data_IF_220234618373
#
_entry.id   IF_220234618373
#
_cell.length_a   1.000
_cell.length_b   1.000
_cell.length_c   1.000
_cell.angle_alpha   90.00
_cell.angle_beta   90.00
_cell.angle_gamma   90.00
#
_symmetry.space_group_name_H-M   'P 1'
#
loop_
_entity.id
_entity.type
_entity.pdbx_description
1 polymer ?
#
# COMPACT_ATOMS: atom_id res chain seq x y z
N UNK A 1 39.86 -4.35 -8.84
CA UNK A 1 38.86 -2.98 -9.42
C UNK A 1 37.64 -4.06 -9.95
N UNK A 2 36.57 -4.11 -9.56
CA UNK A 2 35.48 -4.62 -8.88
C UNK A 2 34.33 -5.06 -9.29
N UNK A 3 34.31 -6.36 -9.02
CA UNK A 3 33.20 -7.21 -9.42
C UNK A 3 31.52 -6.51 -8.97
N UNK A 4 31.67 -6.00 -7.47
CA UNK A 4 30.85 -6.02 -6.90
C UNK A 4 29.76 -4.82 -7.14
N UNK A 5 29.53 -3.95 -8.72
CA UNK A 5 28.98 -2.83 -8.93
C UNK A 5 27.99 -3.27 -9.76
N UNK A 6 27.96 -4.33 -10.70
CA UNK A 6 27.05 -4.86 -11.60
C UNK A 6 25.39 -5.43 -10.17
N UNK A 7 25.97 -6.09 -9.63
CA UNK A 7 24.70 -6.66 -9.04
C UNK A 7 23.74 -5.62 -8.13
N UNK A 8 24.73 -4.39 -7.84
CA UNK A 8 23.78 -3.37 -6.88
C UNK A 8 22.37 -2.68 -8.29
N UNK A 9 22.92 -2.95 -9.33
CA UNK A 9 21.73 -2.27 -10.65
C UNK A 9 20.51 -3.02 -10.82
N UNK A 10 20.89 -4.07 -10.67
CA UNK A 10 19.43 -5.54 -10.33
C UNK A 10 18.40 -4.90 -8.65
N UNK A 11 18.85 -4.16 -7.58
CA UNK A 11 18.12 -3.60 -6.95
C UNK A 11 17.34 -2.75 -7.25
N UNK A 12 17.55 -1.98 -8.04
CA UNK A 12 16.69 -0.67 -8.48
C UNK A 12 14.88 -1.00 -9.07
N UNK A 13 15.09 -2.25 -9.41
CA UNK A 13 13.52 -2.61 -10.14
C UNK A 13 12.51 -2.95 -8.93
N UNK A 14 12.98 -2.40 -8.21
CA UNK A 14 11.82 -2.69 -6.88
C UNK A 14 11.19 -1.22 -6.29
N UNK A 15 11.72 -0.02 -6.85
CA UNK A 15 11.18 1.20 -6.47
C UNK A 15 10.05 1.70 -6.99
N UNK A 16 9.52 1.46 -8.38
CA UNK A 16 8.54 1.58 -9.27
C UNK A 16 7.04 1.34 -9.03
N UNK A 17 6.69 0.22 -7.67
CA UNK A 17 5.41 0.02 -7.42
C UNK A 17 5.19 0.54 -6.32
N UNK A 18 5.00 1.35 -5.76
CA UNK A 18 4.88 2.20 -4.81
C UNK A 18 3.53 2.66 -4.24
N UNK A 19 3.01 2.72 -5.51
CA UNK A 19 1.34 3.73 -5.38
C UNK A 19 0.11 3.29 -5.48
N UNK A 20 0.19 1.50 -5.35
CA UNK A 20 -1.34 0.65 -5.55
C UNK A 20 -1.34 -0.11 -4.01
N UNK A 21 -0.82 0.54 -3.13
CA UNK A 21 -0.09 -0.12 -1.40
C UNK A 21 -0.28 0.94 -0.82
N UNK A 22 -0.98 2.05 -0.44
CA UNK A 22 -0.82 3.16 0.96
C UNK A 22 -1.39 2.40 2.22
N UNK A 23 -1.82 1.32 2.37
CA UNK A 23 -2.35 1.19 3.66
C UNK A 23 -2.51 -0.79 3.79
N UNK A 24 -1.50 -0.71 4.20
CA UNK A 24 -1.97 -2.58 4.59
C UNK A 24 -1.02 -2.88 5.98
N UNK A 25 -1.75 -3.76 7.07
CA UNK A 25 -0.84 -3.92 8.44
C UNK A 25 -1.16 -5.35 8.68
N UNK A 26 -0.58 -5.93 9.45
CA UNK A 26 -0.36 -7.44 10.14
C UNK A 26 -1.57 -7.71 10.11
N UNK A 27 -2.15 -8.82 9.58
CA UNK A 27 -3.43 -9.54 9.46
C UNK A 27 -2.77 -10.78 10.86
N UNK A 28 -2.57 -10.59 12.48
CA UNK A 28 -2.22 -11.63 13.01
C UNK A 28 -3.37 -12.58 13.05
N UNK A 29 -3.64 -13.64 12.83
CA UNK A 29 -4.17 -14.46 12.66
C UNK A 29 -4.44 -14.55 14.27
N UNK A 30 -6.08 -14.14 14.77
CA UNK A 30 -6.99 -14.23 15.51
C UNK A 30 -7.73 -15.24 14.89
N UNK A 31 -8.41 -15.90 16.33
CA UNK A 31 -8.73 -17.05 15.91
C UNK A 31 -10.27 -16.75 15.61
N UNK A 32 -10.85 -16.91 14.44
CA UNK A 32 -11.95 -16.35 14.11
C UNK A 32 -12.97 -16.91 15.74
N UNK A 33 -13.02 -16.21 16.66
CA UNK A 33 -14.72 -16.85 18.02
C UNK A 33 -15.59 -16.33 17.05
N UNK A 34 -16.33 -17.85 16.95
CA UNK A 34 -17.58 -18.16 16.18
C UNK A 34 -18.47 -16.67 17.01
N UNK A 35 -18.70 -16.10 16.92
CA UNK A 35 -19.38 -14.55 17.59
C UNK A 35 -21.04 -14.57 17.17
N UNK A 36 -21.72 -15.33 17.59
CA UNK A 36 -23.04 -14.48 17.36
C UNK A 36 -24.09 -14.27 16.30
N UNK A 37 -24.82 -15.27 15.46
CA UNK A 37 -25.11 -15.20 15.09
C UNK A 37 -26.35 -13.93 15.47
N UNK A 38 -26.24 -13.04 14.91
CA UNK A 38 -27.49 -12.05 15.63
C UNK A 38 -28.00 -11.86 14.40
N UNK A 39 -29.52 -12.07 14.64
CA UNK A 39 -30.64 -11.97 13.20
C UNK A 39 -29.89 -10.79 12.14
N UNK A 40 -29.67 -11.58 10.68
CA UNK A 40 -29.56 -10.76 10.18
C UNK A 40 -30.47 -9.67 9.69
N UNK A 41 -29.66 -8.31 10.11
CA UNK A 41 -30.65 -6.90 9.60
C UNK A 41 -31.15 -6.90 8.60
N UNK A 42 -32.65 -6.89 8.27
CA UNK A 42 -32.91 -6.18 6.57
C UNK A 42 -32.40 -5.09 5.95
N UNK A 43 -31.54 -4.05 7.18
CA UNK A 43 -31.35 -2.98 6.67
C UNK A 43 -30.24 -2.87 5.50
N UNK A 44 -30.36 -2.15 4.70
CA UNK A 44 -29.10 -1.38 3.92
C UNK A 44 -28.67 -0.42 4.20
N UNK A 45 -27.13 -0.67 3.92
CA UNK A 45 -25.94 0.35 4.27
C UNK A 45 -25.75 1.57 2.99
N UNK A 46 -25.56 2.12 2.74
CA UNK A 46 -24.65 3.07 1.85
C UNK A 46 -23.01 2.81 2.33
N UNK A 47 -22.79 2.10 1.39
CA UNK A 47 -21.10 1.98 1.37
C UNK A 47 -19.94 2.81 0.94
N UNK A 48 -19.63 3.70 1.24
CA UNK A 48 -18.71 4.74 1.19
C UNK A 48 -17.44 4.02 1.48
N UNK A 49 -16.09 4.32 0.65
CA UNK A 49 -14.61 3.69 1.15
C UNK A 49 -13.97 5.04 0.46
N UNK A 50 -14.41 5.62 0.09
CA UNK A 50 -13.59 7.56 -0.57
C UNK A 50 -14.76 8.01 0.79
N UNK A 51 -13.68 9.09 1.46
CA UNK A 51 -14.37 9.97 2.31
C UNK A 51 -13.44 11.04 1.86
N UNK A 52 -14.37 11.98 2.33
CA UNK A 52 -14.54 13.49 1.94
C UNK A 52 -14.26 14.09 2.94
N UNK A 53 -13.28 14.73 3.52
CA UNK A 53 -11.73 15.20 4.44
C UNK A 53 -11.72 16.37 3.78
N UNK A 54 -11.92 18.04 4.49
CA UNK A 54 -11.86 18.96 4.74
C UNK A 54 -10.68 19.17 5.01
N UNK A 55 -9.91 20.31 4.32
CA UNK A 55 -8.93 21.04 4.56
C UNK A 55 -8.80 22.07 6.16
N UNK A 56 -8.03 21.82 7.48
CA UNK A 56 -8.04 22.19 8.18
C UNK A 56 -8.27 20.94 9.01
N UNK A 57 -9.10 20.14 8.89
CA UNK A 57 -9.11 18.57 9.53
C UNK A 57 -7.99 18.20 10.24
N UNK A 58 -8.28 17.69 11.56
CA UNK A 58 -7.25 17.19 12.52
C UNK A 58 -7.66 16.04 12.68
N UNK A 59 -6.67 15.11 13.03
CA UNK A 59 -6.85 13.50 13.53
C UNK A 59 -5.86 13.58 14.43
N UNK A 60 -5.48 12.68 15.37
CA UNK A 60 -4.25 11.72 15.53
C UNK A 60 -4.43 10.94 15.21
N UNK A 61 -3.19 10.34 14.23
CA UNK A 61 -2.69 9.05 13.55
C UNK A 61 -2.29 8.35 14.56
N UNK A 62 -2.08 6.70 14.67
CA UNK A 62 -1.45 5.42 14.55
C UNK A 62 -1.64 4.95 13.49
N UNK A 63 -0.06 5.18 13.00
CA UNK A 63 0.42 4.29 11.52
C UNK A 63 1.55 2.59 11.88
N UNK A 64 0.95 1.75 11.40
CA UNK A 64 2.38 0.60 11.56
C UNK A 64 2.52 0.53 9.84
N UNK A 65 3.55 0.43 9.42
CA UNK A 65 3.88 -0.01 8.38
C UNK A 65 4.98 -1.16 7.81
N UNK A 66 5.04 -2.09 7.38
CA UNK A 66 6.09 -3.04 7.02
C UNK A 66 6.54 -3.39 5.52
N UNK A 67 7.96 -3.34 5.42
CA UNK A 67 7.84 -3.88 4.05
C UNK A 67 9.05 -5.47 4.33
N UNK A 68 9.18 -6.07 3.56
CA UNK A 68 9.78 -7.57 3.22
C UNK A 68 9.93 -7.61 1.90
N UNK A 69 11.38 -7.97 1.56
CA UNK A 69 12.01 -8.58 0.39
C UNK A 69 12.18 -9.80 0.32
N UNK A 70 11.96 -10.70 -0.45
CA UNK A 70 12.86 -11.86 -0.55
C UNK A 70 13.28 -12.29 -2.38
N UNK A 71 14.49 -12.57 -2.25
CA UNK A 71 15.13 -12.84 -3.78
C UNK A 71 15.47 -14.19 -3.41
N UNK A 72 15.04 -14.94 -4.49
CA UNK A 72 15.34 -16.31 -5.15
C UNK A 72 16.22 -16.10 -6.57
N UNK A 73 17.50 -16.97 -6.66
CA UNK A 73 17.95 -16.95 -7.67
C UNK A 73 18.45 -18.18 -8.13
N UNK A 74 17.61 -18.39 -9.27
CA UNK A 74 18.31 -19.77 -9.89
C UNK A 74 18.78 -19.96 -11.14
N UNK A 75 20.02 -20.38 -11.41
CA UNK A 75 21.23 -20.85 -12.03
C UNK A 75 21.37 -21.94 -12.42
N UNK A 76 20.70 -22.49 -13.73
CA UNK A 76 21.50 -23.76 -14.65
C UNK A 76 20.55 -24.65 -13.63
N UNK A 77 19.79 -24.48 -12.86
CA UNK A 77 18.44 -25.30 -11.72
C UNK A 77 18.64 -25.17 -10.89
N UNK A 78 19.80 -24.68 -10.20
CA UNK A 78 20.04 -24.66 -8.76
C UNK A 78 19.47 -23.68 -7.93
N UNK A 79 18.93 -23.49 -7.35
CA UNK A 79 17.93 -21.95 -6.55
C UNK A 79 18.96 -21.76 -5.16
N UNK A 80 19.16 -20.56 -5.32
CA UNK A 80 19.65 -20.26 -3.93
C UNK A 80 18.61 -18.78 -3.54
N UNK A 81 18.22 -18.74 -2.29
CA UNK A 81 17.64 -17.65 -1.82
C UNK A 81 18.50 -16.88 -1.19
N UNK A 82 18.28 -15.68 -1.51
CA UNK A 82 18.76 -14.25 -0.65
C UNK A 82 18.23 -14.15 0.52
N UNK A 83 19.13 -13.66 2.07
CA UNK A 83 18.58 -13.44 3.36
C UNK A 83 17.27 -12.30 3.34
N UNK A 84 16.47 -12.98 3.58
CA UNK A 84 15.22 -11.80 3.63
C UNK A 84 15.86 -10.56 4.64
N UNK A 85 14.85 -9.10 3.35
CA UNK A 85 15.38 -8.07 3.65
C UNK A 85 14.24 -7.08 4.20
N UNK A 86 14.25 -6.42 5.15
CA UNK A 86 12.76 -5.68 5.60
C UNK A 86 13.41 -5.00 6.87
N UNK A 87 12.17 -4.25 6.68
CA UNK A 87 11.76 -3.16 7.81
C UNK A 87 10.07 -2.60 8.03
N UNK A 88 10.27 -2.38 8.90
CA UNK A 88 8.83 -1.43 9.45
C UNK A 88 8.69 -0.33 9.81
N UNK A 89 7.76 0.61 10.30
CA UNK A 89 7.76 1.66 10.66
C UNK A 89 6.85 1.74 11.70
N UNK A 90 6.60 2.61 13.09
CA UNK A 90 5.36 2.82 13.59
C UNK A 90 5.91 4.15 13.84
N UNK A 91 4.57 4.98 13.60
CA UNK A 91 4.43 6.48 13.34
C UNK A 91 2.95 6.58 14.38
N UNK A 92 3.20 7.70 15.10
CA UNK A 92 2.24 8.68 15.91
C UNK A 92 2.63 10.07 15.98
N UNK A 93 0.97 10.48 15.60
CA UNK A 93 1.15 12.03 15.71
C UNK A 93 -0.40 12.77 15.51
N UNK A 94 0.06 13.64 15.36
CA UNK A 94 -1.36 14.86 14.90
C UNK A 94 -1.08 15.28 13.97
N UNK A 95 -1.96 14.74 12.60
CA UNK A 95 -2.18 15.32 11.18
C UNK A 95 -3.13 16.41 11.22
N UNK A 96 -2.59 17.37 10.13
CA UNK A 96 -3.42 18.48 9.91
C UNK A 96 -3.59 17.95 8.33
N UNK A 97 -4.57 18.37 7.49
CA UNK A 97 -4.93 18.67 5.91
C UNK A 97 -4.94 19.90 5.47
N UNK A 98 -3.42 19.59 4.88
CA UNK A 98 -3.16 21.30 4.41
C UNK A 98 -3.88 21.31 2.84
N UNK A 99 -3.69 20.47 1.99
CA UNK A 99 -3.98 20.76 0.89
C UNK A 99 -5.20 19.16 0.28
N UNK A 100 -5.89 19.50 -0.78
CA UNK A 100 -7.02 18.41 -1.15
C UNK A 100 -6.31 17.95 -2.84
N UNK A 101 -6.70 16.76 -3.37
CA UNK A 101 -6.64 17.22 -5.05
C UNK A 101 -7.95 17.27 -5.73
N UNK A 102 -8.05 17.09 -6.83
CA UNK A 102 -9.02 17.10 -7.91
C UNK A 102 -10.38 16.62 -7.52
N UNK A 103 -9.98 15.62 -6.89
CA UNK A 103 -10.96 14.00 -6.66
C UNK A 103 -11.19 14.38 -5.47
N UNK A 104 -10.47 15.67 -4.08
CA UNK A 104 -10.92 15.88 -2.91
C UNK A 104 -10.29 14.57 -1.89
N UNK A 105 -9.06 14.45 -2.32
CA UNK A 105 -8.30 13.45 -1.50
C UNK A 105 -7.07 14.28 -0.82
N UNK A 106 -6.49 13.40 0.39
CA UNK A 106 -5.66 14.44 0.69
C UNK A 106 -4.01 14.54 -0.25
N UNK A 107 -3.83 15.18 -0.81
CA UNK A 107 -2.44 16.08 -1.21
C UNK A 107 -1.72 16.35 -0.55
N UNK A 108 -1.50 16.90 0.15
CA UNK A 108 -0.81 17.98 1.21
C UNK A 108 -0.87 17.49 2.91
N UNK A 109 -0.32 16.95 3.93
CA UNK A 109 -0.56 16.89 5.17
C UNK A 109 0.76 17.60 5.99
N UNK A 110 0.29 17.99 7.01
CA UNK A 110 1.24 18.18 8.39
C UNK A 110 1.16 17.16 9.37
N UNK A 111 2.20 16.69 9.39
CA UNK A 111 2.30 15.52 11.07
C UNK A 111 3.16 16.28 12.04
N UNK A 112 2.46 16.49 12.96
CA UNK A 112 3.43 17.02 14.35
C UNK A 112 3.50 15.45 15.03
N UNK A 113 5.08 14.95 15.14
CA UNK A 113 5.30 13.45 15.41
C UNK A 113 5.02 13.56 16.93
N UNK A 114 4.39 12.43 17.35
CA UNK A 114 4.81 12.15 18.75
C UNK A 114 5.69 10.80 19.18
N UNK A 115 5.77 10.10 17.81
CA UNK A 115 6.43 9.26 17.77
C UNK A 115 6.82 8.37 16.18
N UNK A 116 8.23 8.32 15.82
CA UNK A 116 8.52 7.74 14.95
C UNK A 116 9.88 7.11 14.87
N UNK A 117 9.63 5.75 15.12
CA UNK A 117 10.55 4.43 14.73
C UNK A 117 10.52 3.63 13.87
N UNK A 118 12.07 3.23 13.40
CA UNK A 118 11.85 2.34 12.14
C UNK A 118 12.50 1.07 13.40
N UNK A 119 12.01 -0.26 12.52
CA UNK A 119 11.86 -1.19 13.23
C UNK A 119 12.66 -2.19 12.35
N UNK A 120 13.62 -2.76 12.44
CA UNK A 120 14.65 -3.82 11.53
C UNK A 120 14.73 -5.16 12.52
N UNK A 121 15.24 -6.45 12.39
CA UNK A 121 16.19 -7.42 12.41
C UNK A 121 16.88 -6.96 14.05
N UNK A 122 17.34 -5.75 13.79
CA UNK A 122 18.51 -5.50 14.70
C UNK A 122 17.98 -4.37 15.43
N UNK A 123 17.09 -4.65 15.65
CA UNK A 123 16.22 -3.70 16.74
C UNK A 123 15.24 -2.32 16.12
N UNK A 124 15.10 -1.12 16.87
CA UNK A 124 14.25 -0.19 16.99
C UNK A 124 15.50 1.07 16.66
N UNK A 125 14.69 1.94 15.99
CA UNK A 125 15.51 3.31 15.54
C UNK A 125 14.94 4.44 15.55
N UNK A 126 14.68 5.41 16.56
CA UNK A 126 13.98 6.78 15.99
C UNK A 126 14.57 7.33 14.31
N UNK A 127 13.60 7.64 14.33
CA UNK A 127 13.94 8.27 12.51
C UNK A 127 13.17 9.73 12.82
N UNK A 128 12.43 10.43 13.54
CA UNK A 128 12.31 11.63 13.60
C UNK A 128 11.58 11.89 14.97
N UNK A 129 12.25 12.93 15.75
CA UNK A 129 12.20 13.33 17.13
C UNK A 129 10.99 13.47 17.21
N UNK A 130 10.09 13.56 18.34
CA UNK A 130 9.18 14.21 19.12
C UNK A 130 8.88 15.22 19.08
N UNK A 131 8.07 15.57 18.48
CA UNK A 131 7.46 17.51 18.26
C UNK A 131 7.98 17.98 17.24
N UNK A 132 8.81 17.63 16.24
CA UNK A 132 9.15 17.51 14.78
C UNK A 132 7.74 18.11 13.81
N UNK A 133 7.30 18.95 12.84
CA UNK A 133 6.66 18.31 11.94
C UNK A 133 6.77 18.17 11.24
N UNK A 134 6.26 16.83 10.13
CA UNK A 134 6.78 16.59 8.75
C UNK A 134 5.53 17.01 8.35
N UNK A 135 6.40 17.79 7.02
CA UNK A 135 5.20 17.88 5.68
C UNK A 135 5.00 16.85 4.42
N UNK A 136 4.17 16.10 4.71
CA UNK A 136 3.92 15.13 3.30
C UNK A 136 3.32 15.92 2.12
N UNK A 137 3.84 15.62 1.08
CA UNK A 137 3.14 16.00 -0.40
C UNK A 137 3.14 15.19 -1.22
N UNK A 138 1.81 14.89 -1.94
CA UNK A 138 1.69 14.08 -3.20
C UNK A 138 2.40 14.35 -4.73
N UNK A 139 3.18 14.21 -5.06
CA UNK A 139 3.62 14.33 -6.45
C UNK A 139 3.56 12.81 -7.21
N UNK A 140 2.15 13.58 -8.19
CA UNK A 140 1.78 11.64 -8.59
C UNK A 140 1.94 10.51 -8.00
N UNK A 141 2.06 9.56 -8.16
CA UNK A 141 2.94 8.25 -7.80
C UNK A 141 3.24 8.55 -6.10
N UNK A 142 4.76 9.39 -6.45
CA UNK A 142 5.25 9.73 -4.85
C UNK A 142 4.72 10.40 -4.07
N UNK A 143 5.10 10.14 -2.60
CA UNK A 143 5.11 11.21 -1.35
C UNK A 143 6.66 12.17 -1.34
N UNK A 144 6.44 13.05 -1.03
CA UNK A 144 7.73 13.79 -0.59
C UNK A 144 7.87 14.59 0.90
N UNK A 145 8.60 14.15 1.35
CA UNK A 145 8.59 14.30 2.76
C UNK A 145 9.76 15.52 2.91
N UNK A 146 9.39 16.59 3.98
CA UNK A 146 9.77 17.59 4.32
C UNK A 146 9.47 17.83 5.61
N UNK A 147 10.88 18.91 6.50
CA UNK A 147 10.78 18.94 7.69
C UNK A 147 10.20 20.30 7.75
N UNK A 148 9.23 20.85 8.23
CA UNK A 148 8.56 22.34 8.33
C UNK A 148 9.91 23.32 8.40
N UNK A 149 10.57 22.77 9.48
CA UNK A 149 11.62 24.06 10.13
C UNK A 149 12.64 24.24 8.63
N UNK A 150 12.44 23.48 7.84
CA UNK A 150 13.53 23.20 6.61
C UNK A 150 14.51 22.52 6.36
N UNK A 151 14.37 21.58 7.69
CA UNK A 151 15.46 20.75 7.97
C UNK A 151 15.38 19.20 6.73
N UNK A 152 16.11 18.61 6.12
CA UNK A 152 15.98 17.28 4.90
C UNK A 152 15.70 16.17 6.44
N UNK A 153 15.03 15.39 5.62
CA UNK A 153 14.96 13.81 6.64
C UNK A 153 15.54 12.83 5.28
N UNK A 154 16.68 12.22 5.90
CA UNK A 154 17.27 11.45 5.41
C UNK A 154 16.67 10.16 4.50
N UNK A 155 17.50 9.50 3.39
CA UNK A 155 16.21 9.03 2.24
C UNK A 155 15.73 7.60 3.21
N UNK A 156 16.70 7.02 4.32
CA UNK A 156 15.65 5.99 4.80
C UNK A 156 14.79 6.57 5.95
N UNK A 157 14.42 7.61 6.49
CA UNK A 157 13.12 8.55 6.84
C UNK A 157 12.49 7.95 6.29
N UNK A 158 12.21 8.72 4.74
CA UNK A 158 11.14 9.17 4.16
C UNK A 158 10.65 7.72 3.19
N UNK A 159 11.65 6.71 2.99
CA UNK A 159 11.09 5.38 2.49
C UNK A 159 10.50 4.82 3.60
N UNK A 160 10.87 4.89 4.85
CA UNK A 160 10.24 4.18 6.22
C UNK A 160 8.60 4.89 6.23
N UNK A 161 8.75 6.39 6.27
CA UNK A 161 7.37 7.16 6.06
C UNK A 161 6.17 7.34 5.27
N UNK A 162 7.18 6.50 4.03
CA UNK A 162 6.12 6.09 2.48
C UNK A 162 5.31 4.89 3.14
N UNK A 163 5.71 4.34 4.14
CA UNK A 163 4.78 2.96 4.51
C UNK A 163 3.77 3.22 5.62
N UNK A 164 3.81 4.45 5.86
CA UNK A 164 2.88 4.84 7.17
C UNK A 164 1.72 5.78 6.31
N UNK A 165 2.54 7.27 5.92
CA UNK A 165 1.72 7.84 5.16
C UNK A 165 2.32 8.01 3.40
N UNK A 166 1.11 7.76 2.79
CA UNK A 166 1.29 7.64 1.04
C UNK A 166 0.28 8.58 0.35
N UNK A 167 0.50 9.29 -0.26
CA UNK A 167 -0.43 10.71 -0.65
C UNK A 167 -0.23 10.26 -2.31
N UNK A 168 -1.02 9.57 -2.26
CA UNK A 168 -1.13 9.50 -4.22
C UNK A 168 -1.85 10.63 -4.63
N UNK A 169 -1.29 11.44 -6.15
CA UNK A 169 -2.33 12.48 -6.44
C UNK A 169 -2.15 12.19 -7.73
N UNK A 170 -3.43 12.54 -8.08
CA UNK A 170 -3.44 12.38 -9.66
C UNK A 170 -4.45 11.12 -10.14
N UNK A 171 -5.04 10.39 -9.46
CA UNK A 171 -5.86 9.30 -9.46
C UNK A 171 -7.37 9.79 -10.63
N UNK A 172 -7.02 9.35 -11.86
CA UNK A 172 -8.46 9.18 -12.49
C UNK A 172 -9.84 8.77 -12.18
N UNK A 173 -9.63 8.32 -10.89
CA UNK A 173 -11.22 7.52 -10.07
C UNK A 173 -10.54 7.44 -8.90
N UNK A 174 -11.40 8.17 -7.89
CA UNK A 174 -11.87 7.34 -6.52
C UNK A 174 -11.79 5.88 -6.43
N UNK A 175 -11.77 5.70 -4.73
CA UNK A 175 -11.59 4.41 -4.35
C UNK A 175 -13.25 3.64 -4.23
N UNK A 176 -14.53 4.78 -4.36
CA UNK A 176 -15.84 4.18 -4.35
C UNK A 176 -15.31 4.09 -5.84
N UNK A 177 -14.95 4.32 -7.11
CA UNK A 177 -15.37 3.92 -8.36
C UNK A 177 -14.65 2.79 -8.69
N UNK A 178 -13.36 2.44 -7.95
CA UNK A 178 -12.64 1.37 -8.38
C UNK A 178 -13.54 0.13 -7.78
N UNK A 179 -13.16 0.71 -6.29
CA UNK A 179 -13.64 -0.87 -4.86
C UNK A 179 -15.36 -0.82 -4.84
N UNK A 180 -15.78 0.58 -4.86
CA UNK A 180 -17.38 0.41 -4.27
C UNK A 180 -18.59 0.23 -4.91
N UNK A 181 -19.40 0.38 -4.51
CA UNK A 181 -20.31 0.13 -5.03
C UNK A 181 -21.75 1.26 -4.99
N UNK A 182 -22.58 1.25 -6.26
CA UNK A 182 -23.44 1.95 -5.93
C UNK A 182 -24.91 1.74 -5.56
N UNK A 183 -25.13 0.54 -4.64
CA UNK A 183 -25.79 -0.14 -4.61
C UNK A 183 -26.24 0.02 -3.35
N UNK A 184 -27.05 -0.25 -1.99
CA UNK A 184 -26.81 0.05 -0.69
C UNK A 184 -26.77 -1.75 -0.24
N UNK A 185 -25.88 -2.05 0.98
CA UNK A 185 -25.82 -3.42 0.88
C UNK A 185 -26.12 -3.78 2.30
N UNK A 186 -26.54 -5.14 1.94
CA UNK A 186 -26.97 -5.63 3.45
C UNK A 186 -25.79 -5.91 4.08
N UNK A 187 -25.46 -6.37 5.50
CA UNK A 187 -24.39 -7.16 6.02
C UNK A 187 -24.37 -8.44 5.52
N UNK A 188 -22.89 -8.90 5.29
CA UNK A 188 -22.63 -10.61 4.50
C UNK A 188 -22.40 -10.38 2.82
N UNK A 189 -23.11 -8.94 2.64
CA UNK A 189 -23.63 -8.53 1.09
C UNK A 189 -21.70 -8.51 0.41
N UNK A 190 -21.55 -8.96 -0.68
CA UNK A 190 -20.27 -8.89 -1.37
C UNK A 190 -20.83 -8.32 -3.05
N UNK A 191 -19.53 -7.57 -3.05
CA UNK A 191 -19.35 -6.97 -4.95
C UNK A 191 -18.22 -6.92 -5.58
N UNK A 192 -18.21 -6.87 -6.82
CA UNK A 192 -17.14 -6.62 -7.25
C UNK A 192 -16.53 -5.39 -7.80
N UNK A 193 -14.90 -5.72 -7.68
CA UNK A 193 -14.35 -4.33 -8.23
C UNK A 193 -14.49 -4.23 -9.84
N UNK A 194 -14.38 -2.89 -9.79
CA UNK A 194 -14.21 -2.50 -11.48
C UNK A 194 -12.88 -2.98 -12.37
N UNK A 195 -12.59 -4.16 -12.35
CA UNK A 195 -11.29 -4.28 -13.52
C UNK A 195 -11.04 -3.32 -14.24
N UNK A 196 -12.13 -2.72 -15.33
CA UNK A 196 -11.32 -1.78 -16.08
C UNK A 196 -10.56 -0.26 -15.55
N UNK A 197 -11.10 0.21 -14.83
CA UNK A 197 -10.94 1.30 -13.85
C UNK A 197 -9.40 0.69 -13.37
N UNK A 198 -9.60 -0.14 -12.32
CA UNK A 198 -8.33 -0.69 -11.59
C UNK A 198 -7.26 -1.09 -12.60
N UNK A 199 -7.29 -1.50 -13.72
CA UNK A 199 -6.48 -1.60 -14.76
C UNK A 199 -5.84 -0.61 -15.24
N UNK A 200 -6.95 0.74 -16.04
CA UNK A 200 -6.43 1.86 -16.03
C UNK A 200 -5.98 2.55 -14.61
N UNK A 201 -5.72 2.43 -13.74
CA UNK A 201 -5.27 3.10 -12.83
C UNK A 201 -3.87 2.33 -12.44
N UNK A 202 -3.47 0.76 -12.63
CA UNK A 202 -2.42 0.19 -12.84
C UNK A 202 -1.66 0.55 -13.28
N UNK A 203 -1.88 0.94 -14.72
CA UNK A 203 -1.16 1.52 -15.77
C UNK A 203 -0.48 3.21 -15.46
N UNK A 204 -1.38 3.80 -15.20
CA UNK A 204 -0.77 5.04 -14.69
C UNK A 204 0.35 5.18 -14.01
N UNK A 205 0.42 4.09 -13.03
CA UNK A 205 1.95 4.04 -11.94
C UNK A 205 2.29 3.16 -12.93
N UNK A 206 2.67 2.82 -13.71
CA UNK A 206 3.99 1.50 -15.09
C UNK A 206 3.38 0.36 -15.02
N UNK A 207 2.40 -0.26 -14.10
CA UNK A 207 1.98 -1.65 -14.24
C UNK A 207 0.92 -1.71 -15.60
N UNK A 208 0.90 -2.97 -16.37
CA UNK A 208 0.10 -2.50 -17.21
C UNK A 208 -0.05 -4.17 -17.10
N UNK A 209 -1.61 -4.24 -16.73
CA UNK A 209 -2.54 -5.37 -16.37
C UNK A 209 -4.20 -5.21 -17.54
N UNK A 210 -4.74 -6.42 -18.11
CA UNK A 210 -5.21 -6.97 -18.66
C UNK A 210 -6.76 -6.29 -17.77
N UNK A 211 -7.84 -5.90 -18.11
CA UNK A 211 -9.21 -6.00 -17.15
C UNK A 211 -9.63 -7.52 -17.07
N UNK A 212 -9.53 -8.17 -17.91
CA UNK A 212 -10.06 -9.63 -17.80
C UNK A 212 -8.92 -10.84 -16.40
N UNK A 213 -7.79 -10.08 -16.36
CA UNK A 213 -6.56 -10.45 -15.43
C UNK A 213 -6.96 -9.86 -13.96
N UNK A 214 -7.78 -9.05 -13.53
CA UNK A 214 -7.98 -8.51 -12.50
C UNK A 214 -9.47 -9.04 -12.03
N UNK A 215 -9.19 -9.41 -10.99
CA UNK A 215 -10.44 -9.79 -10.21
C UNK A 215 -9.95 -9.24 -8.83
N UNK A 216 -11.37 -9.64 -8.20
CA UNK A 216 -11.72 -8.59 -6.96
C UNK A 216 -13.17 -8.62 -6.20
N UNK A 217 -13.23 -8.53 -5.03
CA UNK A 217 -14.04 -8.34 -4.51
C UNK A 217 -14.02 -7.95 -3.27
N UNK A 218 -15.12 -6.76 -2.80
CA UNK A 218 -15.37 -6.24 -1.29
C UNK A 218 -16.59 -6.65 -0.60
N UNK A 219 -16.80 -6.80 0.31
CA UNK A 219 -17.68 -7.27 1.27
C UNK A 219 -18.23 -6.50 2.49
N UNK A 220 -19.29 -6.13 2.73
CA UNK A 220 -19.76 -5.70 4.42
C UNK A 220 -20.19 -6.67 5.04
N UNK A 221 -18.67 -6.77 6.07
CA UNK A 221 -18.31 -7.99 7.05
C UNK A 221 -19.95 -8.11 8.35
N UNK A 222 -20.17 -6.76 8.99
CA UNK A 222 -20.80 -6.22 9.90
C UNK A 222 -21.28 -4.53 10.13
N UNK A 223 -21.47 -4.40 11.48
CA UNK A 223 -21.35 -3.12 12.09
C UNK A 223 -20.40 -3.74 13.02
N UNK A 224 -19.67 -2.32 13.69
CA UNK A 224 -18.79 -2.43 14.91
C UNK A 224 -18.60 -0.99 15.29
N UNK A 225 -18.33 -0.86 16.51
CA UNK A 225 -18.09 0.30 17.33
C UNK A 225 -17.01 1.00 17.30
N UNK A 226 -16.01 2.01 17.31
CA UNK A 226 -15.04 2.37 16.94
C UNK A 226 -15.15 3.42 18.51
N UNK A 227 -14.99 3.36 19.50
CA UNK A 227 -15.72 3.96 20.78
C UNK A 227 -17.09 4.08 21.00
N UNK A 228 -17.60 5.41 20.52
CA UNK A 228 -18.64 5.53 20.32
C UNK A 228 -19.52 5.77 18.77
N UNK A 229 -18.63 5.77 17.54
CA UNK A 229 -18.82 5.74 16.52
C UNK A 229 -19.31 4.65 15.98
N UNK A 230 -20.39 4.35 15.40
CA UNK A 230 -21.03 3.23 15.02
C UNK A 230 -20.58 3.30 13.42
N UNK A 231 -19.73 2.09 12.85
CA UNK A 231 -18.96 2.14 11.87
C UNK A 231 -19.19 1.02 11.28
N UNK A 232 -19.44 0.88 9.31
CA UNK A 232 -19.35 -0.31 8.79
C UNK A 232 -17.92 -0.90 8.62
N UNK A 233 -18.00 -2.70 8.82
CA UNK A 233 -16.90 -2.82 8.78
C UNK A 233 -17.11 -3.36 7.29
N UNK A 234 -15.65 -2.79 6.72
CA UNK A 234 -15.64 -3.25 5.49
C UNK A 234 -14.48 -4.66 4.73
N UNK A 235 -14.53 -5.39 4.12
CA UNK A 235 -13.35 -6.11 3.82
C UNK A 235 -13.06 -6.02 1.99
N UNK A 236 -12.22 -6.44 2.05
CA UNK A 236 -11.96 -6.75 0.42
C UNK A 236 -10.69 -7.34 -0.01
N UNK A 237 -10.17 -8.24 -1.18
CA UNK A 237 -9.63 -8.76 -1.79
C UNK A 237 -9.29 -8.41 -3.35
N UNK A 238 -7.85 -8.13 -3.75
CA UNK A 238 -7.52 -7.63 -5.47
C UNK A 238 -6.48 -8.68 -5.77
N UNK A 239 -6.44 -9.78 -6.78
CA UNK A 239 -5.74 -10.35 -7.65
C UNK A 239 -5.66 -9.65 -9.31
N UNK A 240 -4.26 -9.52 -9.29
CA UNK A 240 -3.78 -9.47 -11.03
C UNK A 240 -2.86 -10.34 -11.19
N UNK A 241 -3.23 -10.78 -12.09
CA UNK A 241 -2.45 -11.64 -12.91
C UNK A 241 -1.50 -11.45 -14.24
N UNK A 242 -0.57 -11.86 -14.52
CA UNK A 242 0.03 -11.52 -15.92
C UNK A 242 0.11 -9.99 -15.98
N UNK A 243 1.18 -9.41 -15.11
CA UNK A 243 1.40 -7.84 -14.70
C UNK A 243 2.51 -7.78 -15.98
N UNK A 244 2.40 -6.84 -16.54
CA UNK A 244 3.26 -6.33 -17.52
C UNK A 244 3.93 -5.19 -17.43
N UNK A 245 4.98 -4.56 -17.64
CA UNK A 245 5.58 -3.30 -17.40
C UNK A 245 5.72 -2.40 -18.56
N UNK A 246 5.27 -1.10 -18.72
CA UNK A 246 5.11 -0.42 -19.71
C UNK A 246 6.82 -0.76 -20.13
N UNK A 247 7.27 -0.69 -21.03
CA UNK A 247 8.70 -0.60 -21.69
C UNK A 247 10.07 0.85 -21.65
N UNK A 248 9.96 1.61 -20.74
CA UNK A 248 10.60 2.11 -19.83
C UNK A 248 11.95 1.87 -20.65
N UNK A 249 12.34 2.66 -21.89
CA UNK A 249 14.23 2.51 -22.35
C UNK A 249 15.13 2.21 -21.42
N UNK A 250 14.70 2.70 -19.71
CA UNK A 250 16.07 2.51 -18.77
C UNK A 250 15.60 1.11 -17.98
N UNK A 251 14.33 0.02 -17.91
CA UNK A 251 13.96 -0.74 -17.29
C UNK A 251 14.86 -1.36 -15.88
N UNK A 252 16.58 -1.04 -16.09
CA UNK A 252 17.18 -1.11 -15.33
C UNK A 252 17.58 -2.90 -15.09
N UNK A 253 16.86 -3.82 -16.44
CA UNK A 253 17.92 -4.89 -16.21
C UNK A 253 19.21 -5.11 -16.99
N UNK A 254 19.77 -6.19 -16.65
CA UNK A 254 20.63 -6.47 -17.61
C UNK A 254 20.45 -7.11 -19.07
N UNK A 255 21.56 -6.49 -20.13
CA UNK A 255 20.77 -7.20 -21.53
C UNK A 255 20.99 -8.51 -21.54
N UNK A 256 19.77 -8.64 -22.05
CA UNK A 256 19.40 -10.10 -22.04
C UNK A 256 18.39 -10.90 -20.99
N UNK A 257 17.88 -10.08 -20.15
CA UNK A 257 16.97 -10.30 -19.18
C UNK A 257 15.78 -9.48 -19.56
N UNK A 258 14.60 -10.26 -19.23
CA UNK A 258 12.64 -10.00 -19.70
C UNK A 258 12.10 -10.24 -18.23
N UNK A 259 11.30 -9.56 -18.04
CA UNK A 259 10.07 -9.76 -17.25
C UNK A 259 9.62 -11.58 -18.10
N UNK A 260 9.48 -12.20 -16.96
CA UNK A 260 8.61 -13.50 -17.61
C UNK A 260 6.81 -13.35 -17.15
N UNK A 261 7.07 -13.01 -15.76
CA UNK A 261 6.13 -13.02 -15.12
C UNK A 261 5.87 -12.19 -13.69
N UNK A 262 5.00 -11.41 -13.90
CA UNK A 262 4.09 -10.48 -12.64
C UNK A 262 2.53 -10.69 -12.30
N UNK A 263 2.81 -10.80 -11.16
CA UNK A 263 1.08 -10.97 -9.97
C UNK A 263 1.31 -9.89 -9.08
N UNK A 264 0.10 -9.38 -8.62
CA UNK A 264 -0.19 -9.03 -7.35
C UNK A 264 -1.55 -9.67 -6.46
N UNK A 265 -1.40 -9.79 -6.07
CA UNK A 265 -2.15 -10.04 -4.56
C UNK A 265 -2.56 -9.15 -3.44
N UNK A 266 -3.71 -8.50 -3.34
CA UNK A 266 -3.80 -7.17 -2.12
C UNK A 266 -5.54 -8.14 -1.54
N UNK A 267 -5.18 -7.35 0.12
CA UNK A 267 -6.23 -7.62 0.44
C UNK A 267 -6.21 -6.19 1.62
N UNK A 268 -7.87 -5.81 1.92
CA UNK A 268 -8.03 -4.43 2.44
C UNK A 268 -9.39 -4.83 3.51
N UNK A 269 -9.09 -3.97 4.80
CA UNK A 269 -9.80 -4.12 5.14
C UNK A 269 -10.08 -2.67 6.13
N UNK A 270 -11.50 -1.86 6.83
CA UNK A 270 -11.85 -0.83 7.04
C UNK A 270 -12.64 -0.96 8.12
N UNK A 271 -12.73 0.34 8.85
CA UNK A 271 -13.84 1.04 9.69
C UNK A 271 -14.49 2.33 9.19
N UNK A 272 -15.44 2.23 8.49
CA UNK A 272 -16.28 3.30 7.67
C UNK A 272 -17.39 3.78 8.85
N UNK A 273 -17.45 5.56 9.47
CA UNK A 273 -18.42 5.73 10.11
C UNK A 273 -19.80 5.37 9.37
N UNK A 274 -20.98 4.76 9.76
CA UNK A 274 -22.54 4.71 8.98
C UNK A 274 -22.26 6.25 8.24
N UNK A 275 -22.18 7.62 9.66
CA UNK A 275 -22.27 8.70 8.59
C UNK A 275 -21.38 8.88 7.30
N UNK A 276 -21.30 9.21 6.07
CA UNK A 276 -20.05 9.29 4.97
C UNK A 276 -19.59 10.55 4.80
N UNK A 277 -20.11 11.32 6.05
CA UNK A 277 -19.65 12.52 6.03
C UNK A 277 -18.10 12.59 7.16
N UNK A 278 -18.13 11.83 7.91
CA UNK A 278 -16.91 11.48 8.89
C UNK A 278 -15.82 10.49 7.91
N UNK A 279 -14.51 10.48 8.11
CA UNK A 279 -13.77 10.13 7.49
C UNK A 279 -13.85 8.80 8.03
N UNK A 280 -12.59 8.04 7.35
CA UNK A 280 -12.28 6.45 7.84
C UNK A 280 -11.66 6.59 9.12
N UNK A 281 -12.02 5.53 10.06
CA UNK A 281 -11.53 5.68 11.51
C UNK A 281 -10.60 4.26 11.51
N UNK A 282 -10.01 3.38 10.89
CA UNK A 282 -9.34 2.57 10.71
C UNK A 282 -9.16 1.78 9.19
N UNK A 283 -7.77 1.48 9.09
CA UNK A 283 -7.73 1.15 7.47
C UNK A 283 -6.31 0.14 7.49
N UNK A 284 -6.67 -0.67 6.87
CA UNK A 284 -5.69 -2.05 6.92
C UNK A 284 -5.46 -2.50 4.87
N UNK A 285 -5.01 -2.70 5.03
CA UNK A 285 -3.98 -3.75 3.46
C UNK A 285 -2.85 -3.85 3.20
N UNK A 286 -2.98 -5.45 2.95
CA UNK A 286 -2.04 -6.28 2.72
C UNK A 286 -1.32 -6.63 1.32
N UNK A 287 -0.55 -6.20 0.48
CA UNK A 287 -0.02 -6.47 -0.79
C UNK A 287 1.46 -7.45 -0.70
N UNK A 288 1.28 -8.68 -1.63
CA UNK A 288 2.04 -9.27 -2.44
C UNK A 288 2.19 -9.38 -3.70
N UNK A 289 3.64 -8.66 -3.94
CA UNK A 289 3.65 -8.58 -5.52
C UNK A 289 4.94 -10.16 -6.07
N UNK A 290 4.71 -10.43 -6.73
CA UNK A 290 5.78 -10.87 -7.47
C UNK A 290 6.39 -10.71 -8.59
N UNK A 291 7.53 -10.79 -9.14
CA UNK A 291 7.93 -10.73 -10.41
C UNK A 291 8.90 -11.71 -10.52
N UNK A 292 9.21 -12.55 -11.63
CA UNK A 292 10.21 -12.92 -12.24
C UNK A 292 10.57 -12.38 -13.55
N UNK A 293 11.98 -13.23 -13.23
CA UNK A 293 12.56 -12.28 -14.34
C UNK A 293 13.68 -13.42 -15.20
N UNK A 294 13.96 -13.45 -16.03
CA UNK A 294 14.51 -14.27 -17.31
C UNK A 294 15.78 -13.93 -17.80
N UNK A 295 16.74 -14.41 -18.40
CA UNK A 295 17.55 -14.50 -18.86
C UNK A 295 18.86 -15.42 -19.17
N UNK A 296 19.96 -14.68 -19.98
CA UNK A 296 21.27 -15.91 -20.02
C UNK A 296 22.60 -15.08 -19.25
N UNK A 297 23.07 -15.86 -18.36
CA UNK A 297 24.34 -15.36 -17.37
C UNK A 297 25.39 -16.44 -17.37
N UNK A 298 26.31 -16.70 -16.52
CA UNK A 298 27.32 -16.67 -16.28
C UNK A 298 28.70 -16.23 -17.54
N UNK A 299 29.47 -16.90 -16.63
CA UNK A 299 30.93 -16.41 -17.66
C UNK A 299 30.91 -16.44 -19.56
N UNK A 300 29.84 -17.00 -20.01
CA UNK A 300 29.86 -17.16 -21.15
C UNK A 300 28.15 -16.84 -22.07
N UNK A 301 27.88 -15.88 -20.93
CA UNK A 301 26.25 -15.96 -21.08
C UNK A 301 25.38 -17.02 -21.44
N UNK A 302 25.98 -18.40 -20.86
CA UNK A 302 25.24 -20.00 -21.78
C UNK A 302 24.05 -20.32 -20.68
N UNK A 303 24.26 -19.95 -19.47
CA UNK A 303 23.31 -20.57 -18.55
C UNK A 303 22.01 -19.88 -18.31
N UNK A 304 20.84 -20.73 -18.21
CA UNK A 304 19.67 -19.96 -18.16
C UNK A 304 19.41 -19.64 -16.37
N UNK A 305 19.56 -18.02 -16.32
CA UNK A 305 18.65 -17.53 -14.82
C UNK A 305 17.53 -16.99 -14.61
N UNK A 306 16.98 -17.48 -13.48
CA UNK A 306 15.87 -17.15 -13.52
C UNK A 306 16.41 -15.74 -11.93
N UNK A 307 15.32 -14.82 -11.82
CA UNK A 307 15.77 -14.15 -10.65
C UNK A 307 13.64 -14.47 -10.53
N UNK A 308 13.61 -14.31 -8.85
CA UNK A 308 12.21 -14.46 -8.55
C UNK A 308 12.39 -13.31 -7.45
N UNK A 309 11.45 -12.09 -7.79
CA UNK A 309 11.33 -11.35 -6.30
C UNK A 309 10.10 -11.05 -5.65
N UNK A 310 9.91 -11.35 -4.47
CA UNK A 310 8.59 -11.40 -3.53
C UNK A 310 8.74 -10.16 -2.66
N UNK A 311 7.74 -9.59 -3.07
CA UNK A 311 7.99 -7.48 -2.44
C UNK A 311 6.25 -8.36 -1.49
N UNK A 312 6.36 -8.06 -0.04
CA UNK A 312 5.56 -7.82 0.80
C UNK A 312 5.19 -6.59 1.37
N UNK A 313 4.29 -5.37 1.30
CA UNK A 313 3.89 -4.87 2.01
C UNK A 313 2.64 -4.51 2.73
N UNK A 314 2.72 -4.31 4.14
CA UNK A 314 1.70 -3.89 5.15
C UNK A 314 1.25 -2.38 5.67
N UNK A 315 0.32 -2.26 5.68
CA UNK A 315 -0.05 -1.32 6.77
C UNK A 315 -1.02 -1.27 7.37
N UNK A 316 -1.01 -0.43 8.37
CA UNK A 316 -2.20 -0.46 9.73
C UNK A 316 -2.49 1.46 10.16
N UNK A 317 -3.71 1.98 10.01
CA UNK A 317 -3.59 3.13 10.02
C UNK A 317 -4.82 3.34 11.21
N UNK A 318 -4.99 4.18 11.75
CA UNK A 318 -5.99 4.56 12.84
C UNK A 318 -6.42 5.56 13.15
N UNK A 319 -7.23 6.47 12.80
CA UNK A 319 -7.43 8.03 12.92
C UNK A 319 -8.39 8.01 13.93
N UNK A 320 -8.36 9.21 14.84
CA UNK A 320 -8.95 9.67 15.55
C UNK A 320 -9.39 11.16 15.32
N UNK A 321 -10.53 11.59 14.74
CA UNK A 321 -10.77 13.56 14.57
C UNK A 321 -10.85 13.89 15.83
N UNK A 322 -9.87 15.01 15.72
CA UNK A 322 -9.97 15.78 16.76
C UNK A 322 -11.21 17.15 16.92
N UNK A 323 -12.03 17.36 17.52
CA UNK A 323 -13.17 18.02 17.62
C UNK A 323 -12.13 19.99 17.42
#
# INVERSE_FOLDING_TARGET
MSRQSHIRRVFVLTFLLSVCAARAARAVDAPAKDGAKDGASDKEYEVKIARKIDVGTKYALTADGALIRQVSLTVGGQTSNQPDDGYGIHLEGTVEVLELDAIGEEAKVSCTVDKCTRITSKGQKELVPKGKVIIAEGKGKDTHFSLKDGGELSKEASEALDLAISLDTGDEYTDDEMFGTKQKQKVGSSWAVDGEKVAKDAKRVGVIVKPEDVEGSFRLDGLEKAGDVECLKVSGSLKMKRLDRKDDEDDGLPEGFSVDTGSMEAKYGGLFPVDPSVGSLSESASMTFVTKVKGKGGANKKQDVTVESKVQRAAEMRRRFLK
#
